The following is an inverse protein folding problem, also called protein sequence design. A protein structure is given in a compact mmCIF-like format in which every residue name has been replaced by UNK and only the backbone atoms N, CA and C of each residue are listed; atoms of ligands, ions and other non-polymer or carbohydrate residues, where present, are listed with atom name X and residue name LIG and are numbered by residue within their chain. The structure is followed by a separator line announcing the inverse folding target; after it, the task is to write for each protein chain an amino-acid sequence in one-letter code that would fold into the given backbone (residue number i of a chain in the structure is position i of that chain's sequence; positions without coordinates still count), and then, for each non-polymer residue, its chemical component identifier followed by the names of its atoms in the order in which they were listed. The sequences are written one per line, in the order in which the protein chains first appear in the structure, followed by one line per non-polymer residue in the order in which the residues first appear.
data_IF_248506062504
#
_entry.id   IF_248506062504
#
_cell.length_a   1.000
_cell.length_b   1.000
_cell.length_c   1.000
_cell.angle_alpha   90.00
_cell.angle_beta   90.00
_cell.angle_gamma   90.00
#
_symmetry.space_group_name_H-M   'P 1'
#
loop_
_entity.id
_entity.type
_entity.pdbx_description
1 polymer ?
#
# COMPACT_ATOMS: atom_id res chain seq x y z
N UNK A 1 -28.30 11.93 -15.78
CA UNK A 1 -27.55 10.41 -16.45
C UNK A 1 -27.51 9.64 -15.45
N UNK A 2 -28.27 8.64 -15.05
CA UNK A 2 -27.74 8.07 -14.21
C UNK A 2 -26.33 6.81 -14.64
N UNK A 3 -25.28 6.89 -14.09
CA UNK A 3 -24.37 6.37 -14.47
C UNK A 3 -24.39 5.57 -13.40
N UNK A 4 -24.57 4.10 -13.80
CA UNK A 4 -25.13 3.20 -13.38
C UNK A 4 -24.65 2.75 -12.31
N UNK A 5 -25.03 1.79 -11.35
CA UNK A 5 -24.89 1.08 -9.77
C UNK A 5 -23.69 0.10 -9.47
N UNK A 6 -23.86 -0.43 -11.19
CA UNK A 6 -22.18 -1.42 -11.19
C UNK A 6 -20.98 -0.63 -10.77
N UNK A 7 -20.42 0.29 -11.99
CA UNK A 7 -19.10 0.98 -11.25
C UNK A 7 -18.88 1.61 -10.14
N UNK A 8 -19.61 1.79 -9.32
CA UNK A 8 -19.71 1.94 -7.97
C UNK A 8 -19.85 0.86 -6.73
N UNK A 9 -20.37 0.05 -7.41
CA UNK A 9 -20.29 -1.10 -6.42
C UNK A 9 -18.81 -1.90 -7.10
N UNK A 10 -17.90 -1.80 -7.82
CA UNK A 10 -16.88 -2.12 -8.14
C UNK A 10 -15.93 -1.58 -7.49
N UNK A 11 -16.30 -0.11 -7.33
CA UNK A 11 -15.15 0.95 -6.75
C UNK A 11 -15.29 0.62 -5.16
N UNK A 12 -16.01 -0.15 -4.65
CA UNK A 12 -16.32 -0.43 -3.20
C UNK A 12 -15.54 -1.98 -2.87
N UNK A 13 -15.88 -2.59 -3.93
CA UNK A 13 -14.58 -3.74 -4.42
C UNK A 13 -12.97 -3.65 -4.22
N UNK A 14 -12.89 -2.55 -5.29
CA UNK A 14 -11.36 -2.10 -5.12
C UNK A 14 -10.73 -1.77 -4.17
N UNK A 15 -11.89 -0.59 -3.08
CA UNK A 15 -11.39 0.15 -2.58
C UNK A 15 -11.00 -1.07 -0.94
N UNK A 16 -11.39 -1.91 -1.14
CA UNK A 16 -11.22 -2.50 0.44
C UNK A 16 -10.02 -3.38 0.14
N UNK A 17 -9.72 -3.77 -1.34
CA UNK A 17 -8.59 -4.28 -1.87
C UNK A 17 -7.46 -3.23 -1.77
N UNK A 18 -8.02 -2.39 -2.01
CA UNK A 18 -6.72 -1.14 -1.77
C UNK A 18 -6.55 -1.41 -0.18
N UNK A 19 -7.40 -1.19 0.56
CA UNK A 19 -7.14 -0.73 2.19
C UNK A 19 -6.19 -2.25 2.31
N UNK A 20 -6.52 -3.39 2.21
CA UNK A 20 -6.22 -4.24 2.85
C UNK A 20 -4.57 -4.38 2.16
N UNK A 21 -4.47 -4.02 0.97
CA UNK A 21 -3.03 -4.20 0.34
C UNK A 21 -2.28 -3.29 0.60
N UNK A 22 -2.69 -2.07 1.15
CA UNK A 22 -2.12 -0.89 1.47
C UNK A 22 -1.18 -0.99 3.16
N UNK A 23 -2.44 -1.63 3.88
CA UNK A 23 -1.74 -2.39 5.34
C UNK A 23 -0.92 -3.34 5.08
N UNK A 24 -0.74 -4.74 4.60
CA UNK A 24 0.00 -5.23 4.42
C UNK A 24 1.45 -5.17 3.94
N UNK A 25 1.45 -4.22 2.86
CA UNK A 25 3.00 -3.49 2.12
C UNK A 25 3.14 -2.51 3.12
N UNK A 26 2.56 -1.47 3.50
CA UNK A 26 3.40 -0.67 4.53
C UNK A 26 3.92 -1.51 5.82
N UNK A 27 2.99 -2.53 6.37
CA UNK A 27 3.53 -3.54 7.48
C UNK A 27 4.70 -3.92 7.32
N UNK A 28 5.02 -4.52 5.52
CA UNK A 28 6.43 -5.20 5.43
C UNK A 28 7.06 -4.18 4.96
N UNK A 29 7.27 -3.03 4.32
CA UNK A 29 8.06 -1.68 4.21
C UNK A 29 8.39 -1.08 5.54
N UNK A 30 7.90 -1.00 6.49
CA UNK A 30 8.44 -0.67 8.07
C UNK A 30 9.26 -1.59 8.48
N UNK A 31 9.19 -3.17 8.22
CA UNK A 31 9.82 -3.76 9.15
C UNK A 31 11.51 -4.50 9.03
N UNK A 32 11.47 -3.96 8.10
CA UNK A 32 13.68 -3.77 7.79
C UNK A 32 13.76 -2.59 8.86
N UNK A 33 13.27 -1.55 9.18
CA UNK A 33 13.64 -0.60 10.38
C UNK A 33 13.22 -0.65 11.62
N UNK A 34 11.85 -1.14 11.59
CA UNK A 34 11.50 -1.26 13.43
C UNK A 34 11.59 -2.60 13.74
N UNK A 35 11.52 -3.77 12.88
CA UNK A 35 10.98 -5.07 12.58
C UNK A 35 9.71 -5.28 12.61
N UNK A 36 9.88 -7.21 12.38
CA UNK A 36 8.43 -7.60 11.86
C UNK A 36 7.48 -7.62 13.18
N UNK A 37 7.80 -7.46 14.28
CA UNK A 37 7.38 -7.56 15.59
C UNK A 37 5.87 -7.81 15.99
N UNK A 38 5.42 -7.53 17.11
CA UNK A 38 3.95 -7.38 17.80
C UNK A 38 3.70 -5.41 17.63
N UNK A 39 4.55 -4.80 17.93
CA UNK A 39 4.71 -3.03 18.33
C UNK A 39 4.39 -2.76 16.54
N UNK A 40 5.41 -3.14 15.83
CA UNK A 40 5.26 -2.86 14.44
C UNK A 40 3.79 -2.82 13.91
N UNK A 41 3.58 -4.31 13.95
CA UNK A 41 2.04 -4.55 13.48
C UNK A 41 0.70 -4.30 13.84
N UNK A 42 0.65 -3.94 15.20
CA UNK A 42 -0.28 -3.35 15.96
C UNK A 42 -0.24 -1.59 15.85
N UNK A 43 0.73 -1.13 15.53
CA UNK A 43 1.13 0.08 15.37
C UNK A 43 0.30 0.55 14.05
N UNK A 44 0.58 -0.53 12.98
CA UNK A 44 -0.19 -0.50 11.15
C UNK A 44 -1.26 -0.98 11.50
N UNK A 45 -2.00 -1.88 12.16
CA UNK A 45 -3.06 -2.31 11.89
C UNK A 45 -4.11 -0.68 13.00
N UNK A 46 -3.40 -0.15 14.30
CA UNK A 46 -3.90 0.68 14.99
C UNK A 46 -4.77 2.12 14.21
N UNK A 47 -3.15 2.50 13.26
CA UNK A 47 -3.01 3.57 12.64
C UNK A 47 -3.97 3.70 11.40
N UNK A 48 -4.21 2.35 10.77
CA UNK A 48 -4.84 1.64 9.34
C UNK A 48 -6.55 2.05 10.38
N UNK A 49 -6.80 1.87 11.42
CA UNK A 49 -7.84 2.00 11.92
C UNK A 49 -8.56 3.88 12.03
N UNK A 50 -7.60 4.07 12.79
CA UNK A 50 -7.83 5.30 12.93
C UNK A 50 -8.20 6.10 11.61
N UNK A 51 -7.02 6.19 10.70
CA UNK A 51 -7.23 6.62 9.35
C UNK A 51 -8.60 6.32 8.25
N UNK A 52 -9.11 5.11 8.47
CA UNK A 52 -10.18 4.71 8.12
C UNK A 52 -11.84 5.90 9.16
N UNK A 53 -11.21 5.43 10.08
CA UNK A 53 -12.63 6.39 11.02
C UNK A 53 -12.36 7.70 10.78
N UNK A 54 -11.38 8.05 10.48
CA UNK A 54 -11.06 9.67 10.01
C UNK A 54 -12.22 9.73 8.54
N UNK A 55 -11.37 9.29 7.73
CA UNK A 55 -12.38 8.94 6.46
C UNK A 55 -13.42 8.47 6.78
N UNK A 56 -13.97 7.81 7.38
CA UNK A 56 -15.85 7.89 7.19
C UNK A 56 -16.29 8.99 7.65
N UNK A 57 -15.88 9.62 8.74
CA UNK A 57 -16.20 11.13 9.17
C UNK A 57 -16.16 12.16 8.37
N UNK A 58 -15.37 12.15 7.69
CA UNK A 58 -14.92 13.28 6.80
C UNK A 58 -15.59 12.74 5.36
N UNK A 59 -16.15 11.63 4.95
CA UNK A 59 -16.25 10.87 4.50
C UNK A 59 -18.17 11.64 4.42
N UNK A 60 -18.35 10.94 5.35
CA UNK A 60 -19.80 11.76 5.78
C UNK A 60 -20.44 12.84 5.68
N UNK A 61 -19.64 14.16 6.69
CA UNK A 61 -19.68 15.46 6.40
C UNK A 61 -19.65 16.48 4.56
N UNK A 62 -18.14 15.17 3.60
CA UNK A 62 -18.39 16.07 2.50
C UNK A 62 -19.13 15.47 1.88
N UNK A 63 -19.85 14.10 1.90
CA UNK A 63 -21.08 13.60 1.18
C UNK A 63 -22.42 14.67 1.10
N UNK A 64 -22.40 15.06 2.34
CA UNK A 64 -23.57 15.92 2.24
C UNK A 64 -23.65 17.37 1.39
N UNK A 65 -22.60 17.79 1.32
CA UNK A 65 -22.00 19.36 0.56
C UNK A 65 -21.85 18.37 -1.12
N UNK A 66 -20.55 17.33 -1.24
CA UNK A 66 -20.26 16.92 -2.57
C UNK A 66 -20.90 15.40 -2.72
N UNK A 67 -22.30 15.54 -3.18
CA UNK A 67 -23.00 14.20 -3.47
C UNK A 67 -23.41 14.14 -5.76
N UNK A 68 -21.75 13.79 -6.18
CA UNK A 68 -21.64 13.33 -7.36
C UNK A 68 -20.17 12.44 -7.39
N UNK A 69 -20.44 11.19 -8.67
CA UNK A 69 -19.78 10.23 -8.83
C UNK A 69 -18.25 10.87 -8.79
N UNK A 70 -18.17 12.03 -9.85
CA UNK A 70 -16.65 12.87 -10.04
C UNK A 70 -16.14 13.27 -8.27
N UNK A 71 -17.08 13.31 -7.37
CA UNK A 71 -16.26 13.69 -6.18
C UNK A 71 -15.65 12.37 -6.26
N UNK A 72 -16.03 11.24 -5.71
CA UNK A 72 -15.74 10.03 -5.37
C UNK A 72 -14.37 9.50 -6.47
N UNK A 73 -14.49 9.52 -7.72
CA UNK A 73 -13.20 9.45 -8.77
C UNK A 73 -12.49 10.37 -8.34
N UNK A 74 -12.34 11.42 -7.66
CA UNK A 74 -11.11 12.31 -7.71
C UNK A 74 -10.73 12.17 -6.23
N UNK A 75 -11.21 11.72 -5.39
CA UNK A 75 -11.21 11.07 -3.95
C UNK A 75 -10.13 9.55 -4.27
N UNK A 76 -10.69 8.87 -4.79
CA UNK A 76 -9.79 7.57 -5.70
C UNK A 76 -8.45 7.76 -6.33
N UNK A 77 -8.50 8.93 -7.13
CA UNK A 77 -7.56 9.51 -8.08
C UNK A 77 -6.26 10.17 -6.75
N UNK A 78 -6.94 11.11 -5.67
CA UNK A 78 -6.04 11.53 -4.78
C UNK A 78 -5.13 10.35 -3.70
N UNK A 79 -6.09 9.26 -3.72
CA UNK A 79 -5.37 8.03 -2.72
C UNK A 79 -4.61 7.46 -3.35
N UNK A 80 -4.97 7.24 -4.64
CA UNK A 80 -3.87 6.48 -5.98
C UNK A 80 -2.58 7.36 -5.81
N UNK A 81 -2.38 8.71 -5.38
CA UNK A 81 -0.71 9.34 -5.84
C UNK A 81 -0.19 8.93 -4.43
N UNK A 82 -0.83 9.03 -3.41
CA UNK A 82 -0.14 8.59 -1.58
C UNK A 82 0.31 7.34 -2.05
N UNK A 83 -0.28 6.35 -2.04
CA UNK A 83 -0.27 4.30 -3.04
C UNK A 83 0.89 4.91 -3.17
N UNK A 84 0.96 4.73 -4.48
CA UNK A 84 1.65 5.07 -5.75
C UNK A 84 3.35 5.39 -4.67
N UNK A 85 3.35 6.52 -3.92
CA UNK A 85 4.58 7.07 -3.28
C UNK A 85 4.92 6.46 -2.29
N UNK A 86 3.89 6.07 -1.75
CA UNK A 86 4.18 4.40 -0.48
C UNK A 86 5.81 4.22 -0.65
N UNK A 87 6.30 3.81 -1.32
CA UNK A 87 7.48 2.73 -1.51
C UNK A 87 8.90 3.77 -1.08
N UNK A 88 9.06 5.18 -1.84
CA UNK A 88 9.48 5.81 -1.77
C UNK A 88 9.41 6.84 -0.33
N UNK A 89 8.13 7.26 0.10
CA UNK A 89 7.96 7.74 1.52
C UNK A 89 8.46 6.97 2.36
N UNK A 90 8.07 5.43 2.28
CA UNK A 90 8.50 4.86 3.31
C UNK A 90 10.13 4.82 3.40
N UNK A 91 11.02 4.61 2.28
CA UNK A 91 12.39 4.79 2.35
C UNK A 91 12.59 6.54 3.15
N UNK A 92 12.60 7.64 2.29
CA UNK A 92 12.45 8.30 3.34
C UNK A 92 12.60 8.95 4.30
N UNK A 93 11.03 8.73 4.86
CA UNK A 93 10.79 8.99 6.69
C UNK A 93 11.95 7.87 7.04
N UNK A 94 11.80 6.25 6.87
CA UNK A 94 12.70 5.97 7.61
C UNK A 94 13.83 6.23 7.79
N UNK A 95 14.38 7.07 6.91
CA UNK A 95 16.24 7.78 6.85
C UNK A 95 16.10 8.92 7.51
N UNK A 96 14.95 9.70 7.58
CA UNK A 96 14.96 11.07 8.01
C UNK A 96 14.76 10.24 9.82
N UNK A 97 14.08 9.53 10.13
CA UNK A 97 13.79 8.88 11.58
C UNK A 97 14.72 8.79 12.27
N UNK A 98 15.65 7.84 11.65
CA UNK A 98 16.63 7.33 11.45
C UNK A 98 17.64 7.06 13.29
N UNK A 99 18.01 8.39 13.47
CA UNK A 99 18.88 8.79 15.16
C UNK A 99 17.66 9.22 16.14
N UNK A 100 16.32 9.21 15.56
CA UNK A 100 15.51 9.11 17.10
C UNK A 100 14.94 7.61 17.40
N UNK A 101 14.67 7.63 18.83
CA UNK A 101 14.46 6.16 18.97
C UNK A 101 13.63 5.79 18.42
N UNK A 102 13.27 4.58 18.24
CA UNK A 102 12.82 3.23 17.69
C UNK A 102 11.34 3.31 17.55
N UNK A 103 11.13 3.49 18.73
CA UNK A 103 9.27 3.44 19.14
C UNK A 103 8.73 4.94 18.70
N UNK A 104 9.21 5.52 18.34
CA UNK A 104 8.69 7.47 18.66
C UNK A 104 8.69 7.28 17.41
N UNK A 105 10.03 6.58 16.30
CA UNK A 105 10.42 7.02 15.07
C UNK A 105 9.21 5.86 14.22
N UNK A 106 8.89 5.33 14.86
CA UNK A 106 7.60 3.90 14.27
C UNK A 106 6.20 4.76 14.42
N UNK A 107 5.78 5.70 15.50
CA UNK A 107 5.08 6.09 15.63
C UNK A 107 4.37 7.42 15.14
N UNK A 108 5.45 7.83 14.50
CA UNK A 108 6.03 9.40 13.73
C UNK A 108 5.44 8.82 12.31
N UNK A 109 6.38 7.50 11.93
CA UNK A 109 6.22 7.35 10.51
C UNK A 109 5.25 6.46 9.90
N UNK A 110 4.51 5.88 10.85
CA UNK A 110 3.32 4.86 10.71
C UNK A 110 2.04 5.80 9.95
N UNK A 111 1.84 6.69 10.92
CA UNK A 111 0.82 7.47 10.93
C UNK A 111 1.36 8.65 9.24
N UNK A 112 2.34 9.20 9.14
CA UNK A 112 2.57 9.79 8.40
C UNK A 112 2.42 8.98 7.16
N UNK A 113 2.64 7.97 6.63
CA UNK A 113 2.85 6.88 5.65
C UNK A 113 1.30 6.65 5.07
N UNK A 114 0.56 6.44 6.74
CA UNK A 114 -0.49 5.90 5.79
C UNK A 114 -2.04 6.83 5.81
N UNK A 115 -1.95 7.53 6.85
CA UNK A 115 -3.40 8.42 7.04
C UNK A 115 -3.63 9.08 6.13
N UNK A 116 -2.83 9.53 5.01
CA UNK A 116 -3.26 10.71 3.98
C UNK A 116 -3.97 9.49 2.65
N UNK A 117 -3.39 8.33 2.60
CA UNK A 117 -4.10 7.17 1.71
C UNK A 117 -4.94 6.43 2.46
N UNK A 118 -4.86 6.30 3.58
CA UNK A 118 -6.19 5.45 4.04
C UNK A 118 -7.38 6.10 4.68
N UNK A 119 -7.40 7.20 5.04
CA UNK A 119 -8.33 8.29 5.18
C UNK A 119 -9.10 8.57 3.74
N UNK A 120 -8.56 8.93 2.74
CA UNK A 120 -9.28 9.06 1.39
C UNK A 120 -10.17 7.66 0.95
N UNK A 121 -9.19 6.47 1.54
CA UNK A 121 -9.98 5.34 0.94
C UNK A 121 -11.09 4.79 2.21
N UNK A 122 -11.36 5.20 3.11
CA UNK A 122 -12.32 5.34 4.27
C UNK A 122 -13.14 6.10 3.81
N UNK A 123 -13.16 7.56 2.99
CA UNK A 123 -14.33 7.97 2.68
C UNK A 123 -14.97 7.17 1.73
N UNK A 124 -14.76 6.74 0.72
CA UNK A 124 -15.05 5.95 -0.47
C UNK A 124 -15.93 5.18 -0.17
N UNK A 125 -16.64 3.98 0.67
CA UNK A 125 -17.64 4.13 1.18
C UNK A 125 -19.11 4.71 1.67
N UNK A 126 -18.60 5.37 2.43
CA UNK A 126 -19.58 6.40 2.68
C UNK A 126 -20.03 7.33 1.22
N UNK A 127 -19.08 7.90 0.84
CA UNK A 127 -19.55 8.77 -0.71
C UNK A 127 -20.06 7.66 -1.05
N UNK A 128 -20.12 6.25 -1.70
CA UNK A 128 -20.33 5.47 -2.39
C UNK A 128 -22.33 5.56 -1.59
N UNK A 129 -22.01 5.25 -0.85
CA UNK A 129 -23.49 4.53 0.02
C UNK A 129 -24.42 5.64 0.10
N UNK A 130 -24.14 7.17 0.72
CA UNK A 130 -25.09 8.19 0.38
C UNK A 130 -25.50 8.67 -1.29
N UNK A 131 -24.32 8.38 -2.42
CA UNK A 131 -25.27 8.92 -3.73
C UNK A 131 -25.64 7.31 -4.25
N UNK A 132 -25.58 6.35 -3.75
CA UNK A 132 -26.56 4.98 -4.15
C UNK A 132 -27.73 5.11 -3.69
N UNK A 133 -27.72 5.84 -2.04
CA UNK A 133 -28.86 5.79 -1.17
C UNK A 133 -29.87 6.93 -1.27
N UNK A 134 -29.24 7.88 -2.27
CA UNK A 134 -29.66 9.18 -2.60
C UNK A 134 -30.56 8.87 -3.98
N UNK A 135 -30.77 8.03 -4.56
CA UNK A 135 -31.53 7.28 -5.36
C UNK A 135 -32.35 6.32 -5.08
N UNK A 136 -32.73 6.21 -3.86
CA UNK A 136 -33.34 5.04 -3.44
C UNK A 136 -34.00 4.50 -2.05
N UNK A 137 -34.96 4.62 -1.44
CA UNK A 137 -35.50 4.42 -0.25
C UNK A 137 -35.12 3.54 0.46
N UNK A 138 -34.05 2.60 0.08
CA UNK A 138 -33.17 1.37 1.14
C UNK A 138 -31.72 1.85 1.28
N UNK A 139 -31.41 2.44 2.49
CA UNK A 139 -29.82 3.05 2.76
C UNK A 139 -29.50 1.84 3.49
N UNK A 140 -29.77 0.92 4.09
CA UNK A 140 -29.39 -0.17 4.86
C UNK A 140 -29.07 -1.09 3.92
N UNK A 141 -29.68 -1.63 2.80
CA UNK A 141 -29.73 -3.03 1.74
C UNK A 141 -28.27 -2.22 0.51
N UNK A 142 -28.55 -1.23 0.69
CA UNK A 142 -27.41 0.04 -0.28
C UNK A 142 -25.84 -0.28 0.75
N UNK A 143 -26.09 -0.07 2.27
CA UNK A 143 -24.87 -0.05 2.89
C UNK A 143 -24.25 -1.90 2.74
N UNK A 144 -25.25 -2.37 3.02
CA UNK A 144 -24.78 -4.10 3.19
C UNK A 144 -24.26 -4.33 2.00
N UNK A 145 -24.81 -3.92 0.38
CA UNK A 145 -24.13 -4.21 -0.42
C UNK A 145 -22.53 -3.58 -0.97
N UNK A 146 -22.70 -2.63 -0.25
CA UNK A 146 -21.27 -1.88 -0.18
C UNK A 146 -19.98 -2.55 0.53
N UNK A 147 -20.26 -2.69 1.98
CA UNK A 147 -19.52 -3.04 2.66
C UNK A 147 -19.32 -4.62 2.40
N UNK A 148 -20.11 -5.56 1.94
CA UNK A 148 -19.84 -6.62 1.57
C UNK A 148 -18.85 -7.10 0.52
N UNK A 149 -19.11 -5.76 -0.58
CA UNK A 149 -18.15 -5.95 -2.03
C UNK A 149 -16.46 -5.90 -1.71
N UNK A 150 -16.68 -4.63 -0.61
CA UNK A 150 -15.24 -3.75 -0.17
C UNK A 150 -14.76 -4.78 1.05
N UNK A 151 -15.27 -5.59 1.49
CA UNK A 151 -15.00 -7.36 2.28
C UNK A 151 -14.49 -8.24 1.61
N UNK A 152 -15.23 -8.88 0.86
CA UNK A 152 -14.74 -9.63 0.12
C UNK A 152 -13.43 -9.01 -1.13
N UNK A 153 -13.45 -7.98 -1.48
CA UNK A 153 -12.45 -7.05 -2.41
C UNK A 153 -10.79 -7.26 -1.65
N UNK A 154 -11.04 -6.85 0.00
CA UNK A 154 -10.18 -7.14 1.23
C UNK A 154 -9.38 -8.55 1.79
N UNK A 155 -10.26 -9.36 1.56
CA UNK A 155 -9.92 -10.77 1.97
C UNK A 155 -9.59 -10.96 0.62
N UNK A 156 -9.89 -11.21 -0.55
CA UNK A 156 -9.27 -11.39 -1.88
C UNK A 156 -8.05 -10.93 -1.83
N UNK A 157 -7.70 -9.26 -1.41
CA UNK A 157 -5.90 -8.69 -1.69
C UNK A 157 -5.75 -9.23 -0.88
N UNK A 158 -6.06 -9.20 0.22
CA UNK A 158 -5.41 -10.34 1.15
C UNK A 158 -4.34 -11.40 1.61
N UNK A 159 -5.27 -12.19 0.79
CA UNK A 159 -4.36 -13.73 0.05
C UNK A 159 -3.86 -13.20 -1.36
N UNK A 160 -4.36 -12.67 -2.12
CA UNK A 160 -3.31 -12.39 -3.59
C UNK A 160 -2.32 -11.65 -3.23
N UNK A 161 -2.01 -10.88 -2.68
CA UNK A 161 -1.20 -9.26 -1.73
C UNK A 161 0.16 -10.55 -0.80
N UNK A 162 -0.82 -10.75 0.49
CA UNK A 162 0.24 -11.68 1.60
C UNK A 162 0.77 -12.78 0.94
N UNK A 163 0.18 -13.85 0.54
CA UNK A 163 0.61 -14.85 -0.40
C UNK A 163 1.20 -15.16 -1.80
N UNK A 164 0.60 -14.36 -2.29
CA UNK A 164 1.35 -14.69 -3.62
C UNK A 164 1.84 -13.54 -4.44
N UNK A 165 1.53 -12.41 -4.29
CA UNK A 165 2.38 -11.03 -4.96
C UNK A 165 3.44 -10.84 -3.75
N UNK A 166 3.62 -10.55 -2.86
CA UNK A 166 4.85 -9.81 -2.40
C UNK A 166 5.74 -10.67 -2.18
N UNK A 167 5.55 -12.13 -1.77
CA UNK A 167 6.72 -13.07 -2.07
C UNK A 167 7.20 -13.51 -3.67
N UNK A 168 6.80 -12.83 -4.32
CA UNK A 168 6.83 -13.36 -5.89
C UNK A 168 7.78 -12.09 -6.65
N UNK A 169 6.89 -10.72 -6.27
CA UNK A 169 7.48 -9.52 -7.29
C UNK A 169 7.90 -8.21 -5.74
N UNK A 170 7.85 -8.72 -4.84
CA UNK A 170 8.48 -8.02 -3.48
C UNK A 170 7.48 -6.61 -2.83
N UNK A 171 8.06 -5.43 -2.40
CA UNK A 171 7.22 -4.49 -1.73
C UNK A 171 6.66 -3.41 -3.11
N UNK A 172 7.65 -2.80 -3.96
CA UNK A 172 7.95 -1.85 -4.22
C UNK A 172 6.87 -2.18 -5.47
N UNK A 173 6.91 -2.82 -6.39
CA UNK A 173 5.90 -3.18 -7.51
C UNK A 173 4.86 -3.39 -7.37
N UNK A 174 4.43 -4.06 -6.49
CA UNK A 174 2.84 -4.14 -5.78
C UNK A 174 2.00 -3.49 -5.31
N UNK A 175 2.81 -2.43 -4.76
CA UNK A 175 2.68 -1.04 -3.93
C UNK A 175 2.33 0.10 -4.77
N UNK A 176 2.92 0.21 -6.22
CA UNK A 176 2.58 0.96 -7.30
C UNK A 176 1.64 0.66 -7.82
N UNK A 177 1.59 -0.60 -8.37
CA UNK A 177 0.65 -1.46 -9.17
C UNK A 177 -1.07 -1.78 -8.28
N UNK A 178 -0.84 -1.34 -6.75
CA UNK A 178 -2.09 -1.57 -6.47
C UNK A 178 -2.58 0.16 -6.34
N UNK A 179 -2.02 1.24 -6.39
CA UNK A 179 -2.02 2.71 -6.73
C UNK A 179 -2.73 2.72 -8.20
N UNK A 180 -1.94 2.59 -8.82
CA UNK A 180 -2.25 2.51 -10.14
C UNK A 180 -3.79 1.98 -10.57
N UNK A 181 -4.31 0.87 -9.95
CA UNK A 181 -5.26 0.26 -10.61
C UNK A 181 -6.29 1.21 -9.70
N UNK A 182 -6.45 1.79 -8.63
CA UNK A 182 -7.30 2.54 -7.94
C UNK A 182 -7.34 3.38 -8.69
N UNK A 183 -6.17 4.23 -9.13
CA UNK A 183 -6.28 5.51 -9.77
C UNK A 183 -6.78 5.77 -11.70
N UNK A 184 -6.24 4.55 -11.97
CA UNK A 184 -6.60 4.00 -13.58
C UNK A 184 -7.89 3.82 -13.72
N UNK A 185 -8.69 3.29 -12.85
CA UNK A 185 -10.38 2.67 -13.14
C UNK A 185 -11.02 4.33 -13.02
N UNK A 186 -10.75 5.22 -11.85
CA UNK A 186 -11.13 6.17 -12.05
C UNK A 186 -11.20 6.99 -12.90
N UNK A 187 -9.83 6.89 -13.36
CA UNK A 187 -9.46 8.04 -14.57
C UNK A 187 -10.43 7.48 -15.61
N UNK A 188 -10.25 6.76 -16.11
CA UNK A 188 -11.22 6.25 -17.17
C UNK A 188 -12.51 6.59 -17.26
N UNK A 189 -13.07 6.01 -15.44
CA UNK A 189 -14.47 6.65 -15.44
C UNK A 189 -14.73 8.48 -15.09
N UNK A 190 -13.72 9.14 -14.72
CA UNK A 190 -14.00 10.53 -15.33
C UNK A 190 -13.90 10.73 -16.71
N UNK A 191 -13.40 10.10 -17.91
CA UNK A 191 -12.69 10.41 -19.17
C UNK A 191 -14.32 9.82 -19.90
N UNK A 192 -14.76 8.83 -19.35
CA UNK A 192 -15.95 8.85 -19.80
C UNK A 192 -17.51 9.17 -19.78
N UNK A 193 -17.33 10.61 -19.02
CA UNK A 193 -18.02 11.49 -18.39
C UNK A 193 -17.49 12.77 -19.01
N UNK A 194 -16.71 12.76 -19.92
CA UNK A 194 -15.94 13.92 -20.70
C UNK A 194 -15.36 14.84 -19.83
N UNK A 195 -14.76 14.19 -18.53
CA UNK A 195 -13.71 15.39 -18.05
C UNK A 195 -12.20 14.90 -18.26
N UNK A 196 -12.14 15.72 -19.24
CA UNK A 196 -10.66 16.07 -20.10
C UNK A 196 -9.39 15.98 -19.28
N UNK A 197 -9.48 16.87 -18.09
CA UNK A 197 -8.43 17.17 -16.73
C UNK A 197 -8.20 16.14 -16.45
N UNK A 198 -9.00 14.83 -16.50
CA UNK A 198 -8.31 13.21 -15.54
C UNK A 198 -7.29 12.52 -16.72
N UNK A 199 -6.88 13.48 -17.54
CA UNK A 199 -5.66 12.81 -18.28
C UNK A 199 -4.52 13.59 -17.57
N UNK A 200 -4.44 13.98 -16.91
CA UNK A 200 -3.36 14.56 -16.05
C UNK A 200 -3.06 13.65 -14.76
N UNK A 201 -3.58 12.32 -15.37
CA UNK A 201 -3.63 11.07 -13.82
C UNK A 201 -2.27 10.69 -14.92
N UNK A 202 -2.30 10.66 -15.96
CA UNK A 202 -0.85 10.25 -17.02
C UNK A 202 0.32 10.38 -16.51
N UNK A 203 0.64 12.02 -16.25
CA UNK A 203 1.78 12.24 -15.41
C UNK A 203 2.08 11.25 -14.44
N UNK A 204 1.15 10.97 -13.29
CA UNK A 204 1.39 10.06 -12.41
C UNK A 204 1.68 8.52 -12.71
N UNK A 205 1.22 7.75 -13.90
CA UNK A 205 1.51 6.41 -14.56
C UNK A 205 2.69 6.75 -14.77
N UNK A 206 3.07 7.68 -15.52
CA UNK A 206 4.58 7.59 -16.39
C UNK A 206 5.97 8.11 -14.93
N UNK A 207 5.49 8.62 -14.36
CA UNK A 207 6.24 9.10 -12.77
C UNK A 207 6.69 7.32 -12.21
N UNK A 208 5.23 6.95 -12.15
CA UNK A 208 5.34 5.61 -11.46
C UNK A 208 6.12 4.73 -12.49
N UNK A 209 5.85 4.92 -13.70
CA UNK A 209 6.92 3.80 -14.41
C UNK A 209 8.36 3.77 -14.66
N UNK A 210 8.60 5.65 -14.54
CA UNK A 210 10.47 5.75 -14.49
C UNK A 210 10.61 5.52 -12.71
N UNK A 211 9.96 5.22 -11.72
CA UNK A 211 10.03 5.56 -10.67
C UNK A 211 10.61 3.83 -10.25
N UNK A 212 10.20 2.85 -11.29
CA UNK A 212 10.45 1.05 -10.72
C UNK A 212 11.73 1.25 -11.77
N UNK A 213 12.28 1.85 -12.12
CA UNK A 213 13.69 1.35 -12.20
C UNK A 213 14.68 1.15 -10.83
N UNK A 214 14.20 0.10 -11.01
CA UNK A 214 14.81 -0.77 -9.91
C UNK A 214 16.62 -0.60 -10.29
N UNK A 215 17.58 0.33 -9.35
CA UNK A 215 18.89 0.19 -9.21
C UNK A 215 18.82 -1.56 -8.70
N UNK A 216 19.65 -1.78 -10.26
CA UNK A 216 19.88 -3.34 -9.83
C UNK A 216 21.42 -2.73 -8.83
N UNK A 217 20.86 -3.54 -7.70
CA UNK A 217 22.03 -3.35 -6.33
C UNK A 217 22.98 -4.29 -7.31
N UNK A 218 24.11 -3.08 -7.83
CA UNK A 218 25.19 -4.15 -7.83
C UNK A 218 25.48 -5.26 -6.82
N UNK A 219 25.83 -5.92 -6.92
CA UNK A 219 25.88 -6.90 -5.74
C UNK A 219 27.16 -7.20 -6.02
N UNK A 220 27.76 -6.15 -4.84
CA UNK A 220 29.04 -7.03 -4.09
C UNK A 220 28.84 -7.95 -3.65
N UNK A 221 27.21 -8.71 -3.42
CA UNK A 221 26.86 -9.78 -2.82
C UNK A 221 26.96 -11.35 -3.68
N UNK A 222 27.42 -12.18 -4.02
CA UNK A 222 27.33 -13.52 -4.64
C UNK A 222 26.65 -13.94 -3.53
N UNK A 223 25.36 -14.61 -3.60
CA UNK A 223 24.49 -15.38 -3.00
C UNK A 223 24.84 -16.60 -3.32
N UNK A 224 26.07 -17.66 -2.45
CA UNK A 224 26.30 -19.29 -3.00
C UNK A 224 25.07 -20.18 -2.12
N UNK A 225 24.46 -19.83 -1.42
CA UNK A 225 23.36 -20.88 -0.99
C UNK A 225 22.36 -20.23 -0.45
N UNK A 226 21.42 -20.56 -0.86
CA UNK A 226 19.50 -19.71 -0.29
C UNK A 226 18.34 -20.99 -0.31
N UNK A 227 18.31 -21.10 1.30
CA UNK A 227 16.80 -22.48 1.35
C UNK A 227 15.86 -21.95 2.16
N UNK A 228 14.64 -21.94 2.02
CA UNK A 228 13.72 -21.30 3.00
C UNK A 228 12.77 -23.05 3.27
N UNK A 229 13.06 -23.03 4.53
CA UNK A 229 12.21 -24.24 5.10
C UNK A 229 11.65 -23.96 6.64
N UNK A 230 11.16 -24.96 7.38
CA UNK A 230 10.68 -24.74 8.85
C UNK A 230 11.79 -23.89 9.41
N UNK A 231 13.13 -23.62 9.48
CA UNK A 231 14.06 -22.88 10.38
C UNK A 231 14.21 -21.68 9.75
N UNK A 232 13.04 -21.54 8.85
CA UNK A 232 13.30 -19.89 8.20
C UNK A 232 14.40 -19.31 6.96
N UNK A 233 14.14 -18.39 6.44
CA UNK A 233 15.25 -18.26 5.63
C UNK A 233 16.53 -18.64 5.82
N UNK A 234 17.71 -19.09 5.36
CA UNK A 234 19.06 -19.04 5.37
C UNK A 234 19.82 -19.11 4.12
N UNK A 235 20.60 -18.38 4.35
CA UNK A 235 21.21 -17.46 3.20
C UNK A 235 22.63 -17.48 3.70
N UNK A 236 23.46 -18.03 2.81
CA UNK A 236 25.00 -17.55 2.45
C UNK A 236 25.27 -16.70 1.10
N UNK A 237 26.54 -15.61 1.74
CA UNK A 237 26.72 -14.99 1.05
C UNK A 237 28.02 -14.05 0.77
N UNK A 238 28.63 -13.78 -0.27
CA UNK A 238 29.98 -13.85 -0.24
C UNK A 238 30.20 -11.85 -0.38
N UNK A 239 30.67 -11.21 0.19
CA UNK A 239 30.52 -9.92 0.49
C UNK A 239 32.09 -9.34 -0.33
N UNK A 240 32.14 -8.71 -0.86
CA UNK A 240 33.70 -8.19 -1.31
C UNK A 240 33.48 -6.66 -0.55
N UNK A 241 33.97 -6.59 0.35
CA UNK A 241 34.30 -5.10 1.23
C UNK A 241 36.08 -4.70 1.01
N UNK A 242 36.22 -3.81 0.55
CA UNK A 242 37.75 -2.95 0.57
C UNK A 242 38.81 -4.02 0.14
N UNK A 243 38.60 -4.89 -1.00
CA UNK A 243 39.43 -5.92 -1.67
C UNK A 243 39.74 -7.58 -1.18
N UNK A 244 38.38 -7.39 0.49
CA UNK A 244 38.59 -8.65 0.94
C UNK A 244 37.20 -9.56 0.48
N UNK A 245 37.31 -10.58 0.69
CA UNK A 245 36.14 -11.31 0.60
C UNK A 245 35.61 -11.95 1.75
N UNK A 246 34.21 -11.63 2.06
CA UNK A 246 33.86 -11.93 3.98
C UNK A 246 32.47 -12.56 3.56
N UNK A 247 32.78 -13.78 4.18
CA UNK A 247 31.25 -15.02 3.72
C UNK A 247 30.34 -14.60 4.88
N UNK A 248 29.58 -14.32 4.52
CA UNK A 248 27.81 -13.95 5.85
C UNK A 248 27.13 -15.05 5.78
N UNK A 249 26.84 -15.48 6.75
CA UNK A 249 25.86 -16.08 6.58
C UNK A 249 24.36 -15.66 7.32
N UNK A 250 23.37 -15.92 6.76
CA UNK A 250 22.27 -15.33 7.69
C UNK A 250 20.63 -16.01 7.73
N UNK A 251 20.46 -15.76 8.75
CA UNK A 251 18.60 -16.18 9.27
C UNK A 251 17.96 -15.55 9.47
N UNK A 252 17.06 -15.38 8.45
CA UNK A 252 15.92 -14.34 8.11
C UNK A 252 16.35 -13.06 8.10
N UNK A 253 17.30 -12.76 6.93
CA UNK A 253 18.34 -11.83 6.40
C UNK A 253 18.90 -10.79 7.51
N UNK A 254 19.09 -11.58 8.67
CA UNK A 254 19.94 -10.93 10.24
C UNK A 254 21.34 -11.88 10.12
N UNK A 255 22.15 -11.27 9.70
CA UNK A 255 23.44 -11.38 9.60
C UNK A 255 23.77 -12.52 11.16
N UNK A 256 24.21 -13.84 10.84
CA UNK A 256 24.48 -13.92 12.18
C UNK A 256 25.89 -14.45 12.75
N UNK A 257 26.67 -14.82 11.00
CA UNK A 257 28.37 -15.08 11.64
C UNK A 257 28.87 -14.65 9.96
N UNK A 258 30.35 -14.15 10.13
CA UNK A 258 30.92 -14.07 9.09
C UNK A 258 32.40 -14.41 9.42
N UNK A 259 32.86 -14.94 8.50
CA UNK A 259 33.99 -15.33 8.07
C UNK A 259 35.03 -15.09 7.30
N UNK A 260 36.25 -14.49 7.50
CA UNK A 260 36.96 -13.47 6.55
C UNK A 260 37.24 -14.44 5.36
N UNK A 261 37.32 -14.60 4.30
CA UNK A 261 37.92 -15.90 3.54
C UNK A 261 39.46 -15.90 3.24
N UNK A 262 39.78 -14.57 3.86
CA UNK A 262 41.45 -14.60 3.80
C UNK A 262 42.31 -15.22 5.04
N UNK A 263 41.50 -15.86 5.79
CA UNK A 263 42.31 -16.45 7.36
C UNK A 263 41.86 -17.96 7.47
N UNK A 264 41.35 -18.55 6.15
CA UNK A 264 41.11 -20.05 6.05
C UNK A 264 39.71 -20.27 6.33
#
# INVERSE_FOLDING_TARGET
MLLSRKPLLLLAFVEGAGVMSIELLAARMLAPYFGAGLHTWGMVIGVTLISLAIGYYLGGRLSEKYNSDDFIYWTFILASIFIVTLPSSSKKLTAFFFDIDQGLALALTAPILLVPALSLLGMIPILIIQRLTSATDKSGDTAGQVYTLSTIGGIAATYLVGFYIIPNWGLTVPAIVAGLICGTISMVLLLIKGKLIATSYIVVIVFSLLSVRTEKVRSALQVLYQSEGLMGQLMVVDMKYNQSYDRAFFVNRIGQTYIAMHTG
#
